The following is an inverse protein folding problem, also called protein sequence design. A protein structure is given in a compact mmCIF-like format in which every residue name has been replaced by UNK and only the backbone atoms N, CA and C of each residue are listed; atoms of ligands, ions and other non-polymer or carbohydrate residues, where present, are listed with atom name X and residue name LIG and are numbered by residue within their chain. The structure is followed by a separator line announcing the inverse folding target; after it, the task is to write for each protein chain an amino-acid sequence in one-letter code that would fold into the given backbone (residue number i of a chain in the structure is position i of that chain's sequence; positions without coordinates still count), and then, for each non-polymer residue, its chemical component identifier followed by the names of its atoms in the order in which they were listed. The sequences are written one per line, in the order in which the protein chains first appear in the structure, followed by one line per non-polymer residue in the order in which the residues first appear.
data_IF_070663857285
#
_entry.id   IF_070663857285
#
_cell.length_a   1.000
_cell.length_b   1.000
_cell.length_c   1.000
_cell.angle_alpha   90.00
_cell.angle_beta   90.00
_cell.angle_gamma   90.00
#
_symmetry.space_group_name_H-M   'P 1'
#
loop_
_entity.id
_entity.type
_entity.pdbx_description
1 polymer ?
#
# COMPACT_ATOMS: atom_id res chain seq x y z
N UNK A 1 -14.95 5.91 10.26
CA UNK A 1 -13.76 5.05 10.61
C UNK A 1 -14.05 3.68 11.12
N UNK A 2 -14.65 2.09 10.40
CA UNK A 2 -14.18 1.24 11.04
C UNK A 2 -13.05 0.78 11.43
N UNK A 3 -12.36 1.49 12.29
CA UNK A 3 -10.91 1.01 13.12
C UNK A 3 -12.03 0.13 14.19
N UNK A 4 -11.67 -0.94 13.42
CA UNK A 4 -11.84 -2.45 13.90
C UNK A 4 -10.70 -2.83 14.74
N UNK A 5 -10.75 -2.90 16.26
CA UNK A 5 -9.90 -3.58 17.49
C UNK A 5 -9.62 -4.76 16.59
N UNK A 6 -8.19 -4.82 17.14
CA UNK A 6 -7.91 -6.51 16.82
C UNK A 6 -8.30 -6.72 18.06
N UNK A 7 -9.23 -7.39 18.00
CA UNK A 7 -9.98 -8.65 18.97
C UNK A 7 -9.11 -10.24 18.58
N UNK A 8 -7.55 -9.88 18.67
CA UNK A 8 -6.55 -10.81 19.14
C UNK A 8 -6.56 -11.26 20.62
N UNK A 9 -7.54 -12.25 21.19
CA UNK A 9 -7.59 -12.57 22.10
C UNK A 9 -6.02 -12.93 22.55
N UNK A 10 -6.18 -12.25 23.86
CA UNK A 10 -4.21 -11.97 24.33
C UNK A 10 -3.52 -10.85 23.64
N UNK A 11 -3.81 -9.48 23.45
CA UNK A 11 -2.48 -8.29 23.40
C UNK A 11 -1.52 -8.65 24.52
N UNK A 12 -0.65 -9.50 24.10
CA UNK A 12 0.98 -8.92 24.26
C UNK A 12 1.44 -7.66 24.22
N UNK A 13 1.45 -6.76 24.77
CA UNK A 13 2.72 -5.78 24.56
C UNK A 13 3.75 -6.45 23.88
N UNK A 14 3.35 -7.01 22.32
CA UNK A 14 4.78 -7.38 21.51
C UNK A 14 5.22 -6.30 20.83
N UNK A 15 6.61 -6.12 20.98
CA UNK A 15 7.58 -5.46 20.82
C UNK A 15 7.97 -5.84 19.10
N UNK A 16 7.08 -6.99 18.43
CA UNK A 16 6.91 -7.27 17.49
C UNK A 16 5.99 -7.26 16.34
N UNK A 17 5.71 -7.48 15.30
CA UNK A 17 4.23 -7.90 14.44
C UNK A 17 3.97 -9.34 14.93
N UNK A 18 5.51 -9.88 14.33
CA UNK A 18 5.72 -11.18 14.05
C UNK A 18 5.44 -12.06 15.14
N UNK A 19 5.68 -11.85 16.20
CA UNK A 19 4.95 -12.08 17.73
C UNK A 19 3.46 -12.47 17.99
N UNK A 20 3.16 -11.77 17.39
CA UNK A 20 1.56 -11.32 17.17
C UNK A 20 0.41 -12.12 16.30
N UNK A 21 1.36 -12.17 14.81
CA UNK A 21 0.83 -12.40 13.59
C UNK A 21 1.95 -12.84 13.07
N UNK A 22 1.88 -14.51 13.31
CA UNK A 22 3.22 -15.46 13.28
C UNK A 22 2.84 -16.32 12.10
N UNK A 23 1.67 -16.29 10.88
CA UNK A 23 1.22 -16.73 9.59
C UNK A 23 0.68 -16.04 8.79
N UNK A 24 1.82 -15.96 7.51
CA UNK A 24 0.90 -15.62 6.47
C UNK A 24 -0.90 -15.30 6.63
N UNK A 25 -1.74 -16.78 6.75
CA UNK A 25 -3.00 -16.88 7.37
C UNK A 25 -3.76 -15.57 8.24
N UNK A 26 -2.91 -15.56 8.82
CA UNK A 26 -3.65 -14.11 10.00
C UNK A 26 -3.29 -12.75 9.56
N UNK A 27 -2.40 -12.63 8.16
CA UNK A 27 -2.77 -11.60 7.65
C UNK A 27 -3.74 -11.38 6.71
N UNK A 28 -3.71 -12.26 5.90
CA UNK A 28 -5.10 -12.52 5.12
C UNK A 28 -6.23 -12.25 5.18
N UNK A 29 -6.44 -12.88 6.84
CA UNK A 29 -7.68 -12.68 7.60
C UNK A 29 -8.09 -11.12 8.11
N UNK A 30 -7.05 -10.68 8.55
CA UNK A 30 -7.00 -9.05 9.05
C UNK A 30 -7.35 -8.42 7.32
N UNK A 31 -6.49 -8.81 6.44
CA UNK A 31 -6.91 -8.02 5.38
C UNK A 31 -8.09 -7.94 4.35
N UNK A 32 -8.29 -9.57 4.14
CA UNK A 32 -10.01 -9.79 3.82
C UNK A 32 -11.24 -9.14 4.61
N UNK A 33 -10.83 -8.99 6.47
CA UNK A 33 -12.17 -8.41 7.27
C UNK A 33 -11.89 -6.74 7.33
N UNK A 34 -11.33 -6.28 6.26
CA UNK A 34 -11.03 -4.94 6.49
C UNK A 34 -11.22 -4.48 4.89
N UNK A 35 -11.37 -5.28 3.89
CA UNK A 35 -11.31 -5.03 2.46
C UNK A 35 -12.67 -5.60 1.95
N UNK A 36 -13.18 -6.00 2.15
CA UNK A 36 -14.39 -7.21 1.87
C UNK A 36 -15.77 -7.03 2.69
N UNK A 37 -16.60 -5.91 2.70
CA UNK A 37 -17.99 -6.28 3.36
C UNK A 37 -18.26 -7.37 2.84
N UNK A 38 -18.17 -7.77 2.06
CA UNK A 38 -18.50 -9.35 1.45
C UNK A 38 -18.22 -10.33 2.15
N UNK A 39 -19.02 -10.99 3.26
CA UNK A 39 -18.14 -12.00 3.67
C UNK A 39 -17.76 -12.93 3.38
N UNK A 40 -17.14 -14.01 3.52
CA UNK A 40 -16.23 -14.90 2.95
C UNK A 40 -17.13 -15.97 2.02
N UNK A 41 -18.12 -16.49 2.75
CA UNK A 41 -18.93 -17.33 1.91
C UNK A 41 -19.98 -16.56 0.86
N UNK A 42 -20.23 -15.62 0.63
CA UNK A 42 -20.04 -14.62 -1.08
C UNK A 42 -19.05 -14.24 -1.96
N UNK A 43 -17.71 -14.23 -1.40
CA UNK A 43 -16.60 -14.01 -1.99
C UNK A 43 -16.23 -14.58 -3.15
N UNK A 44 -16.49 -13.62 -4.53
CA UNK A 44 -15.52 -13.57 -5.66
C UNK A 44 -16.04 -15.18 -6.31
N UNK A 45 -16.47 -15.85 -7.44
CA UNK A 45 -16.43 -16.36 -8.15
C UNK A 45 -15.06 -16.74 -9.20
N UNK A 46 -14.60 -15.36 -8.98
CA UNK A 46 -12.88 -15.39 -9.53
C UNK A 46 -11.72 -15.47 -8.90
N UNK A 47 -11.70 -15.37 -7.54
CA UNK A 47 -10.69 -15.77 -6.93
C UNK A 47 -10.45 -17.06 -6.27
N UNK A 48 -8.64 -17.67 -5.83
CA UNK A 48 -8.63 -18.98 -5.03
C UNK A 48 -7.69 -18.35 -4.02
N UNK A 49 -7.57 -18.52 -2.89
CA UNK A 49 -7.26 -17.92 -2.33
C UNK A 49 -5.96 -18.96 -1.29
N UNK A 50 -4.83 -19.14 -1.29
CA UNK A 50 -4.13 -20.45 -0.94
C UNK A 50 -4.28 -20.83 0.36
N UNK A 51 -4.50 -22.13 1.02
CA UNK A 51 -4.42 -22.10 2.45
C UNK A 51 -3.65 -21.62 3.06
N UNK A 52 -2.82 -21.16 2.89
CA UNK A 52 -2.01 -20.59 3.96
C UNK A 52 -2.32 -19.24 3.88
N UNK A 53 -3.06 -18.57 2.97
CA UNK A 53 -3.58 -17.30 2.51
C UNK A 53 -2.25 -16.00 1.78
N UNK A 54 -1.40 -16.83 1.38
CA UNK A 54 0.15 -16.33 0.96
C UNK A 54 -0.02 -15.90 -0.05
N UNK A 55 -0.70 -16.80 -1.32
CA UNK A 55 -0.95 -15.74 -2.72
C UNK A 55 -3.08 -16.09 -2.90
N UNK A 56 -3.03 -15.43 -3.66
CA UNK A 56 -4.77 -15.15 -4.48
C UNK A 56 -4.44 -15.35 -5.92
N UNK A 57 -5.31 -16.53 -6.35
CA UNK A 57 -4.96 -16.50 -7.75
C UNK A 57 -6.37 -16.23 -8.46
N UNK A 58 -6.18 -15.32 -9.37
CA UNK A 58 -7.32 -14.50 -10.07
C UNK A 58 -7.50 -14.93 -11.51
N UNK A 59 -8.95 -14.86 -11.67
CA UNK A 59 -9.32 -15.94 -12.86
C UNK A 59 -10.54 -14.77 -13.63
N UNK A 60 -10.29 -14.29 -14.99
CA UNK A 60 -10.99 -14.12 -15.66
C UNK A 60 -13.23 -14.13 -16.06
N UNK A 61 -13.48 -13.06 -15.35
CA UNK A 61 -14.90 -12.61 -14.88
C UNK A 61 -15.62 -13.35 -16.60
N UNK A 62 -15.34 -13.30 -17.20
CA UNK A 62 -15.77 -14.11 -18.25
C UNK A 62 -16.47 -15.40 -18.23
N UNK A 63 -16.86 -15.75 -17.16
CA UNK A 63 -17.43 -17.05 -16.84
C UNK A 63 -18.82 -17.42 -16.68
N UNK A 64 -19.55 -16.06 -16.79
CA UNK A 64 -21.24 -16.14 -16.98
C UNK A 64 -21.76 -16.75 -15.86
N UNK A 65 -21.51 -16.51 -14.63
CA UNK A 65 -21.87 -17.21 -13.60
C UNK A 65 -21.70 -18.64 -13.28
N UNK A 66 -20.98 -19.27 -14.13
CA UNK A 66 -21.06 -20.70 -13.75
C UNK A 66 -19.25 -21.03 -13.20
N UNK A 67 -19.75 -21.77 -12.02
CA UNK A 67 -19.05 -22.41 -11.07
C UNK A 67 -18.01 -22.77 -11.21
N UNK A 68 -16.16 -22.39 -11.02
CA UNK A 68 -15.20 -22.70 -11.94
C UNK A 68 -14.89 -24.06 -11.74
N UNK A 69 -15.99 -25.01 -10.70
CA UNK A 69 -16.06 -26.43 -10.85
C UNK A 69 -16.51 -27.08 -12.06
N UNK A 70 -16.69 -26.01 -13.34
CA UNK A 70 -17.75 -26.65 -14.22
C UNK A 70 -16.37 -26.79 -15.72
N UNK A 71 -15.29 -26.13 -15.23
CA UNK A 71 -14.31 -25.72 -16.76
C UNK A 71 -13.25 -27.15 -16.51
N UNK A 72 -12.77 -27.58 -17.64
CA UNK A 72 -12.30 -28.62 -17.95
C UNK A 72 -10.51 -28.13 -17.23
N UNK A 73 -10.22 -26.94 -17.69
CA UNK A 73 -8.76 -26.40 -17.31
C UNK A 73 -9.01 -25.30 -16.77
N UNK A 74 -8.46 -24.42 -15.98
CA UNK A 74 -8.72 -23.33 -15.08
C UNK A 74 -7.25 -22.86 -15.19
N UNK A 75 -6.23 -21.81 -15.79
CA UNK A 75 -5.11 -21.14 -15.05
C UNK A 75 -5.62 -19.74 -15.07
N UNK A 76 -4.96 -19.41 -13.88
CA UNK A 76 -5.03 -17.88 -13.29
C UNK A 76 -4.58 -16.85 -14.17
N UNK A 77 -5.24 -15.99 -14.74
CA UNK A 77 -4.78 -14.99 -15.42
C UNK A 77 -3.50 -14.06 -14.54
N UNK A 78 -3.84 -14.01 -13.20
CA UNK A 78 -2.97 -13.48 -12.44
C UNK A 78 -2.90 -14.24 -11.20
N UNK A 79 -1.31 -13.81 -10.45
CA UNK A 79 -1.40 -14.64 -9.59
C UNK A 79 -0.58 -13.59 -8.43
N UNK A 80 -1.81 -13.03 -7.35
CA UNK A 80 -1.13 -12.11 -6.24
C UNK A 80 -0.43 -13.14 -4.87
N UNK A 81 0.77 -12.12 -4.66
CA UNK A 81 1.55 -12.75 -3.59
C UNK A 81 1.73 -11.69 -2.46
N UNK A 82 1.26 -11.86 -1.10
CA UNK A 82 1.39 -11.62 0.08
C UNK A 82 2.74 -11.17 0.58
N UNK A 83 2.93 -9.60 0.68
CA UNK A 83 4.28 -8.61 1.11
C UNK A 83 3.75 -7.50 2.08
N UNK A 84 4.81 -7.41 2.53
CA UNK A 84 4.80 -6.80 4.06
C UNK A 84 6.11 -5.59 3.39
N UNK A 85 5.36 -4.15 4.21
CA UNK A 85 6.74 -3.42 4.59
C UNK A 85 6.57 -3.28 5.77
N UNK A 86 8.32 -3.38 6.33
CA UNK A 86 8.46 -3.06 8.17
C UNK A 86 8.69 -1.73 8.30
N UNK A 87 7.82 -1.08 9.13
CA UNK A 87 7.74 0.37 9.53
C UNK A 87 9.54 0.62 10.28
N UNK A 88 10.07 1.54 9.43
CA UNK A 88 11.51 2.14 10.14
C UNK A 88 11.22 2.12 11.35
N UNK A 89 12.04 1.64 12.03
CA UNK A 89 12.44 2.19 13.67
C UNK A 89 11.06 1.67 14.90
N UNK A 90 10.17 0.65 14.00
CA UNK A 90 8.73 0.39 14.43
C UNK A 90 8.46 -1.17 13.95
N UNK A 91 8.92 -2.16 14.82
CA UNK A 91 8.71 -3.52 14.84
C UNK A 91 7.55 -3.94 15.07
N UNK A 92 6.88 -3.47 15.88
CA UNK A 92 5.07 -3.01 16.36
C UNK A 92 4.26 -2.99 15.26
N UNK A 93 5.00 -2.34 13.92
CA UNK A 93 4.24 -2.05 13.01
C UNK A 93 4.57 -1.94 11.19
N UNK A 94 3.80 -2.83 10.13
CA UNK A 94 3.69 -3.24 8.82
C UNK A 94 2.81 -2.75 8.38
N UNK A 95 3.00 -2.60 7.46
CA UNK A 95 2.19 -2.13 6.26
C UNK A 95 1.90 -3.42 4.88
N UNK A 96 1.11 -4.01 5.06
CA UNK A 96 0.88 -5.81 4.25
C UNK A 96 -0.54 -4.98 3.48
N UNK A 97 -0.12 -6.05 2.14
CA UNK A 97 -1.01 -6.25 0.76
C UNK A 97 -0.47 -7.53 -0.17
N UNK A 98 -1.86 -7.79 -1.36
CA UNK A 98 -1.11 -8.28 -2.16
C UNK A 98 -0.76 -7.53 -3.37
N UNK A 99 0.38 -8.11 -3.44
CA UNK A 99 1.21 -7.69 -5.04
C UNK A 99 1.18 -8.43 -6.27
N UNK A 100 -0.01 -8.07 -7.13
CA UNK A 100 0.35 -8.93 -8.73
C UNK A 100 1.61 -9.36 -8.86
N UNK A 101 1.90 -10.23 -9.45
CA UNK A 101 3.33 -11.13 -9.56
C UNK A 101 3.64 -10.70 -11.13
N UNK A 102 4.59 -9.79 -11.03
CA UNK A 102 4.98 -9.99 -12.49
C UNK A 102 4.47 -8.48 -13.35
N UNK A 103 2.96 -8.06 -12.51
CA UNK A 103 2.88 -6.85 -12.99
C UNK A 103 3.29 -5.34 -11.59
N UNK A 104 3.33 -4.25 -11.88
CA UNK A 104 4.03 -3.88 -10.47
C UNK A 104 2.80 -3.48 -10.28
N UNK A 105 1.60 -3.56 -9.68
CA UNK A 105 0.19 -3.45 -9.73
C UNK A 105 -0.16 -4.28 -8.43
N UNK A 106 -1.40 -3.43 -8.04
CA UNK A 106 -1.94 -4.19 -6.62
C UNK A 106 -3.21 -5.12 -6.90
N UNK A 107 -3.38 -5.91 -6.38
CA UNK A 107 -4.87 -6.46 -6.31
C UNK A 107 -5.82 -5.55 -5.98
N UNK A 108 -6.01 -4.40 -5.52
CA UNK A 108 -6.89 -4.01 -4.66
C UNK A 108 -7.52 -3.12 -6.24
N UNK A 109 -6.98 -2.68 -6.89
CA UNK A 109 -7.04 -1.80 -7.74
C UNK A 109 -8.36 -2.65 -8.91
N UNK A 110 -8.42 -4.01 -8.95
CA UNK A 110 -8.94 -5.29 -9.66
C UNK A 110 -10.26 -6.06 -8.74
N UNK A 111 -10.10 -5.92 -7.33
CA UNK A 111 -10.75 -6.79 -6.39
C UNK A 111 -11.46 -6.42 -5.28
N UNK A 112 -11.18 -4.95 -4.56
CA UNK A 112 -11.61 -4.60 -3.82
C UNK A 112 -10.68 -5.32 -2.15
N UNK A 113 -9.38 -5.73 -2.52
CA UNK A 113 -8.64 -6.29 -1.57
C UNK A 113 -7.91 -4.37 -1.21
N UNK A 114 -7.66 -4.53 0.03
CA UNK A 114 -7.38 -3.59 0.93
C UNK A 114 -6.00 -3.37 0.85
N UNK A 115 -4.75 -2.48 0.81
CA UNK A 115 -3.40 -2.96 1.83
C UNK A 115 -3.81 -2.22 3.29
N UNK A 116 -2.95 -2.88 4.23
CA UNK A 116 -3.43 -2.88 5.93
C UNK A 116 -1.93 -2.16 6.36
N UNK A 117 -2.58 -1.18 7.11
CA UNK A 117 -1.46 -1.03 7.95
C UNK A 117 -1.78 -1.74 9.35
N UNK A 118 -1.04 -2.36 10.20
CA UNK A 118 -1.03 -2.88 11.54
C UNK A 118 -0.08 -2.63 12.23
N UNK A 119 -0.90 -1.87 13.59
CA UNK A 119 0.37 -1.32 14.34
C UNK A 119 -0.05 -2.14 15.68
N UNK A 120 0.43 -2.84 16.33
CA UNK A 120 -0.07 -3.79 17.03
C UNK A 120 0.61 -3.39 18.27
N UNK A 121 1.19 -2.34 18.86
CA UNK A 121 1.50 -1.88 20.31
C UNK A 121 0.14 -0.86 20.56
N UNK A 122 -0.42 -0.51 19.49
CA UNK A 122 -1.81 0.53 19.41
C UNK A 122 -3.00 0.10 19.00
N UNK A 123 -2.76 -1.66 18.96
CA UNK A 123 -3.76 -2.41 18.75
C UNK A 123 -4.80 -1.91 17.24
N UNK A 124 -4.34 -1.69 16.17
CA UNK A 124 -4.80 -0.91 15.26
C UNK A 124 -4.67 -1.91 14.15
N UNK A 125 -5.71 -1.30 13.33
CA UNK A 125 -5.66 -1.86 11.72
C UNK A 125 -6.46 -0.82 10.61
N UNK A 126 -5.30 -0.19 10.08
CA UNK A 126 -6.14 0.62 8.92
C UNK A 126 -5.92 0.25 7.70
N UNK A 127 -7.41 0.27 6.93
CA UNK A 127 -7.56 0.45 5.23
C UNK A 127 -6.50 1.60 4.89
N UNK A 128 -5.71 0.95 3.68
CA UNK A 128 -4.74 2.18 2.51
C UNK A 128 -5.66 1.42 1.43
N UNK A 129 -6.17 2.77 1.07
CA UNK A 129 -6.54 2.63 -0.09
C UNK A 129 -5.92 3.13 -1.57
N UNK A 130 -5.70 1.78 -2.49
CA UNK A 130 -4.56 2.29 -3.78
C UNK A 130 -5.03 3.39 -4.90
N UNK A 131 -6.29 3.62 -4.59
CA UNK A 131 -6.65 4.31 -6.33
C UNK A 131 -6.54 5.70 -6.27
N UNK A 132 -5.54 5.95 -7.31
CA UNK A 132 -5.79 7.58 -8.15
C UNK A 132 -7.42 8.11 -8.10
N UNK A 133 -7.94 6.82 -8.24
CA UNK A 133 -9.57 7.46 -9.16
C UNK A 133 -10.10 7.50 -7.55
N UNK A 134 -10.74 9.15 -7.19
CA UNK A 134 -11.62 9.80 -6.17
C UNK A 134 -12.98 9.23 -5.94
N UNK A 135 -12.94 8.66 -7.71
CA UNK A 135 -14.39 8.80 -7.65
C UNK A 135 -15.14 7.47 -7.18
N UNK A 136 -14.66 6.68 -6.78
CA UNK A 136 -14.77 4.73 -6.29
C UNK A 136 -15.07 5.50 -4.55
N UNK A 137 -14.60 6.74 -3.65
CA UNK A 137 -15.17 7.23 -2.87
C UNK A 137 -16.14 7.56 -2.61
N UNK A 138 -17.04 7.90 -3.45
CA UNK A 138 -18.22 9.01 -3.32
C UNK A 138 -19.27 8.45 -2.64
N UNK A 139 -19.46 7.09 -2.98
CA UNK A 139 -20.66 6.79 -2.66
C UNK A 139 -20.57 6.33 -0.87
N UNK A 140 -19.95 6.56 -0.23
CA UNK A 140 -19.66 6.77 1.31
C UNK A 140 -19.45 8.26 2.11
N UNK A 141 -20.69 8.93 2.14
CA UNK A 141 -20.66 10.27 2.76
C UNK A 141 -19.69 10.78 4.16
N UNK A 142 -18.37 10.59 3.74
CA UNK A 142 -17.46 10.86 4.56
C UNK A 142 -16.95 11.92 4.72
N UNK A 143 -16.78 12.55 6.18
CA UNK A 143 -16.44 14.31 5.82
C UNK A 143 -15.21 14.82 5.09
N UNK A 144 -15.46 15.67 4.73
CA UNK A 144 -14.46 16.00 4.17
C UNK A 144 -13.38 16.89 5.23
N UNK A 145 -12.90 16.02 6.27
CA UNK A 145 -12.36 16.97 7.23
C UNK A 145 -10.42 16.25 7.14
N UNK A 146 -9.82 17.24 5.79
CA UNK A 146 -8.57 16.64 5.81
C UNK A 146 -8.00 17.08 6.98
N UNK A 147 -7.67 16.23 7.93
CA UNK A 147 -6.98 16.29 9.42
C UNK A 147 -5.48 16.68 9.04
N UNK A 148 -4.64 17.25 9.14
CA UNK A 148 -3.14 17.78 9.75
C UNK A 148 -3.24 17.07 11.06
N UNK A 149 -2.61 15.43 10.99
CA UNK A 149 -2.62 14.63 11.90
C UNK A 149 -1.51 13.93 11.82
N UNK A 150 -0.59 13.14 12.71
CA UNK A 150 0.06 13.12 13.77
C UNK A 150 0.07 11.44 14.02
N UNK A 151 -0.08 10.83 13.08
CA UNK A 151 0.53 9.25 13.11
C UNK A 151 1.55 8.64 13.03
N UNK A 152 2.45 8.20 14.24
CA UNK A 152 3.56 7.95 13.97
C UNK A 152 3.79 7.36 12.97
N UNK A 153 3.27 6.35 13.10
CA UNK A 153 3.57 4.91 12.38
C UNK A 153 3.23 5.44 10.42
N UNK A 154 2.55 6.25 9.97
CA UNK A 154 2.08 6.27 8.78
C UNK A 154 3.27 8.10 8.32
N UNK A 155 3.41 8.92 9.39
CA UNK A 155 4.78 9.40 9.27
C UNK A 155 6.04 8.35 9.09
N UNK A 156 6.43 7.40 9.33
CA UNK A 156 7.31 7.05 9.07
C UNK A 156 7.58 6.17 7.78
N UNK A 157 6.41 5.18 7.19
CA UNK A 157 6.15 4.98 6.54
C UNK A 157 6.22 6.40 5.00
N UNK A 158 5.54 7.46 4.94
CA UNK A 158 5.22 8.65 4.36
C UNK A 158 7.09 8.97 3.90
N UNK A 159 8.04 8.98 5.25
CA UNK A 159 9.44 8.94 5.26
C UNK A 159 10.42 8.23 4.18
N UNK A 160 10.12 6.92 4.35
CA UNK A 160 10.59 5.88 3.50
C UNK A 160 9.90 6.03 2.15
N UNK A 161 8.70 6.18 2.13
CA UNK A 161 8.17 6.46 0.55
C UNK A 161 8.99 7.99 0.10
N UNK A 162 9.75 8.99 0.85
CA UNK A 162 10.63 10.13 0.29
C UNK A 162 11.96 9.76 -0.05
N UNK A 163 12.40 8.56 0.87
CA UNK A 163 13.55 8.15 0.26
C UNK A 163 13.75 6.93 -0.94
N UNK A 164 12.30 6.43 -1.03
CA UNK A 164 12.52 5.72 -2.33
C UNK A 164 12.19 6.73 -3.78
N UNK A 165 11.21 7.51 -3.46
CA UNK A 165 11.05 8.68 -4.30
C UNK A 165 12.42 9.42 -4.63
N UNK A 166 13.34 9.40 -3.64
CA UNK A 166 14.60 10.37 -4.32
C UNK A 166 15.52 9.30 -4.58
N UNK A 167 15.16 8.13 -4.60
CA UNK A 167 16.36 7.22 -4.95
C UNK A 167 15.90 6.91 -6.58
N UNK A 168 14.43 6.80 -6.97
CA UNK A 168 13.81 6.22 -8.03
C UNK A 168 12.59 7.23 -8.61
N UNK A 169 13.36 8.64 -9.18
CA UNK A 169 12.35 9.97 -9.60
C UNK A 169 11.55 9.18 -10.36
N UNK A 170 12.49 8.85 -11.36
CA UNK A 170 11.58 8.65 -12.75
C UNK A 170 10.35 7.34 -12.54
N UNK A 171 10.07 6.54 -11.63
CA UNK A 171 9.55 5.93 -11.50
C UNK A 171 7.68 6.47 -11.06
N UNK A 172 7.96 8.03 -10.38
CA UNK A 172 6.84 8.51 -10.11
C UNK A 172 6.66 9.71 -11.45
N UNK A 173 6.95 9.74 -12.25
CA UNK A 173 6.47 10.54 -13.27
C UNK A 173 6.86 11.85 -13.23
N UNK A 174 7.89 12.35 -12.47
CA UNK A 174 8.49 14.09 -12.55
C UNK A 174 9.44 14.18 -13.62
N UNK A 175 9.64 13.82 -14.94
CA UNK A 175 10.65 13.59 -15.33
C UNK A 175 10.14 15.09 -16.25
N UNK A 176 8.71 15.48 -16.69
CA UNK A 176 8.20 16.54 -17.53
C UNK A 176 8.77 17.99 -16.60
N UNK A 177 8.78 17.68 -15.25
CA UNK A 177 8.58 18.71 -14.69
C UNK A 177 10.30 19.28 -14.19
N UNK A 178 11.23 18.24 -13.82
CA UNK A 178 12.54 17.92 -13.82
C UNK A 178 13.00 18.51 -15.06
N UNK A 179 12.44 18.24 -16.59
CA UNK A 179 13.36 18.78 -17.50
C UNK A 179 12.48 20.22 -17.53
N UNK A 180 11.40 20.72 -17.41
CA UNK A 180 11.39 21.96 -17.76
C UNK A 180 11.88 22.72 -16.36
N UNK A 181 12.28 22.33 -15.52
CA UNK A 181 13.21 22.95 -14.29
C UNK A 181 14.22 23.45 -15.20
N UNK A 182 15.05 22.14 -16.00
CA UNK A 182 16.71 22.65 -16.14
C UNK A 182 16.39 23.29 -17.54
N UNK A 183 15.26 23.56 -18.09
CA UNK A 183 15.33 24.33 -19.50
C UNK A 183 15.75 25.97 -18.83
N UNK A 184 15.28 26.12 -17.85
CA UNK A 184 15.81 27.50 -17.29
C UNK A 184 17.40 28.02 -17.24
N UNK A 185 18.13 26.75 -17.71
CA UNK A 185 19.37 27.42 -17.33
C UNK A 185 20.33 27.49 -18.63
N UNK A 186 20.71 28.48 -19.09
CA UNK A 186 21.40 28.71 -20.31
C UNK A 186 22.57 27.57 -20.05
N UNK A 187 23.22 27.35 -19.01
CA UNK A 187 24.68 27.10 -18.91
C UNK A 187 23.95 25.05 -18.09
N UNK A 188 24.94 24.08 -18.22
CA UNK A 188 24.77 23.06 -17.12
C UNK A 188 25.10 23.37 -16.04
N UNK A 189 23.86 23.17 -15.30
CA UNK A 189 23.39 23.43 -13.69
C UNK A 189 23.52 22.09 -13.15
N UNK A 190 24.45 21.90 -11.76
CA UNK A 190 23.66 20.45 -11.25
C UNK A 190 22.36 20.88 -10.22
N UNK A 191 21.56 20.36 -10.25
CA UNK A 191 20.56 20.05 -9.66
C UNK A 191 20.06 19.37 -8.66
N UNK A 192 19.96 19.63 -7.74
CA UNK A 192 19.34 18.78 -6.51
C UNK A 192 18.13 18.25 -6.29
N UNK A 193 17.65 17.08 -6.15
CA UNK A 193 16.06 16.87 -6.16
C UNK A 193 15.99 16.91 -4.52
N UNK A 194 14.79 17.57 -3.54
CA UNK A 194 14.73 16.73 -2.09
C UNK A 194 13.02 16.61 -2.39
N UNK A 195 12.41 15.79 -1.62
CA UNK A 195 11.19 15.24 -1.15
C UNK A 195 11.28 15.75 0.60
N UNK A 196 10.21 15.86 0.67
CA UNK A 196 9.64 16.38 2.03
C UNK A 196 8.15 16.39 2.12
N UNK A 197 7.46 15.39 3.22
CA UNK A 197 5.87 14.93 3.69
C UNK A 197 5.58 16.27 3.91
N UNK A 198 4.62 16.76 3.11
CA UNK A 198 3.53 18.03 3.52
C UNK A 198 2.74 17.52 4.29
N UNK A 199 1.69 16.64 4.13
CA UNK A 199 0.64 16.05 4.82
C UNK A 199 0.08 14.57 4.35
N UNK A 200 -0.52 13.96 5.25
CA UNK A 200 -0.70 12.90 5.02
C UNK A 200 -2.47 12.64 5.36
N UNK A 201 -3.09 12.18 3.97
CA UNK A 201 -4.83 11.63 4.14
C UNK A 201 -4.86 10.41 5.04
N UNK A 202 -5.31 10.35 6.35
CA UNK A 202 -5.36 9.09 6.71
C UNK A 202 -6.57 8.59 6.47
N UNK A 203 -7.36 8.63 5.85
CA UNK A 203 -8.60 8.13 5.36
C UNK A 203 -8.43 7.59 3.87
N UNK A 204 -7.31 7.75 2.75
CA UNK A 204 -6.85 7.55 1.73
C UNK A 204 -5.88 6.80 1.63
N UNK A 205 -4.97 6.90 2.73
CA UNK A 205 -3.77 6.36 3.13
C UNK A 205 -2.99 7.02 2.04
N UNK A 206 -2.97 7.83 1.81
CA UNK A 206 -1.75 8.96 0.79
C UNK A 206 -1.79 10.12 1.26
N UNK A 207 -0.18 10.10 1.19
CA UNK A 207 0.96 11.45 1.28
C UNK A 207 0.68 12.32 0.34
N UNK A 208 0.94 13.74 0.69
CA UNK A 208 1.35 14.71 0.09
C UNK A 208 2.33 15.13 0.01
N UNK A 209 3.87 15.53 -0.74
CA UNK A 209 4.72 15.75 -0.87
C UNK A 209 5.25 16.96 -1.68
N UNK A 210 6.07 17.40 -1.10
CA UNK A 210 7.17 19.01 -2.00
C UNK A 210 8.42 18.34 -2.70
N UNK A 211 8.08 18.44 -3.96
CA UNK A 211 9.31 17.74 -4.59
C UNK A 211 10.20 19.07 -4.83
N UNK A 212 11.15 19.44 -4.11
CA UNK A 212 12.09 21.12 -4.00
C UNK A 212 13.26 20.58 -5.57
N UNK A 213 13.42 21.32 -6.70
CA UNK A 213 14.02 21.45 -7.51
C UNK A 213 15.57 22.36 -7.08
N UNK A 214 16.35 22.46 -6.88
CA UNK A 214 17.43 23.31 -6.42
C UNK A 214 18.43 23.36 -7.70
N UNK A 215 19.08 24.69 -8.35
CA UNK A 215 20.39 24.76 -9.40
C UNK A 215 20.46 26.09 -9.41
N UNK A 216 21.70 26.95 -8.89
CA UNK A 216 22.11 27.72 -9.17
C UNK A 216 21.68 28.80 -7.98
N UNK A 217 20.45 29.97 -8.58
CA UNK A 217 19.85 30.59 -7.76
C UNK A 217 18.80 30.49 -7.56
N UNK A 218 17.77 29.53 -8.06
CA UNK A 218 16.71 28.77 -8.92
C UNK A 218 16.23 28.21 -7.78
N UNK A 219 14.84 27.85 -7.29
CA UNK A 219 14.51 27.14 -6.73
C UNK A 219 12.85 26.90 -7.08
N UNK A 220 12.83 25.50 -7.47
CA UNK A 220 11.21 25.28 -7.68
C UNK A 220 10.28 24.06 -6.78
N UNK A 221 9.47 24.34 -6.31
CA UNK A 221 8.78 23.24 -5.33
C UNK A 221 7.59 22.79 -6.36
N UNK A 222 6.83 21.49 -6.62
CA UNK A 222 6.22 20.90 -7.36
C UNK A 222 5.75 20.38 -6.17
N UNK A 223 4.28 20.54 -6.05
CA UNK A 223 3.39 19.42 -4.97
C UNK A 223 2.78 17.96 -5.73
N UNK A 224 2.79 16.89 -5.41
CA UNK A 224 2.33 15.82 -5.52
C UNK A 224 1.70 14.96 -4.42
N UNK A 225 1.08 13.63 -4.53
CA UNK A 225 0.32 12.77 -4.01
C UNK A 225 0.87 11.91 -4.14
N UNK A 226 0.87 10.63 -3.68
CA UNK A 226 0.64 9.60 -3.77
C UNK A 226 0.76 8.53 -2.50
N UNK A 227 -0.24 7.46 -3.14
CA UNK A 227 -0.66 6.30 -1.80
C UNK A 227 0.58 5.78 -1.26
N UNK A 228 0.63 5.75 0.19
CA UNK A 228 1.63 4.74 1.26
C UNK A 228 1.45 3.42 0.59
N UNK A 229 0.42 3.07 -0.21
CA UNK A 229 0.83 1.68 -0.93
C UNK A 229 1.96 1.39 -1.79
N UNK A 230 1.93 2.73 -2.35
CA UNK A 230 3.50 2.51 -3.72
C UNK A 230 4.58 1.87 -2.81
N UNK A 231 4.95 1.95 -1.79
CA UNK A 231 5.51 0.96 -0.94
C UNK A 231 5.75 -0.29 -0.60
N UNK A 232 4.82 -1.31 -0.99
CA UNK A 232 4.07 -2.63 -1.28
C UNK A 232 4.87 -3.28 -2.70
N UNK A 233 5.32 -2.09 -3.73
CA UNK A 233 6.06 -2.05 -4.89
C UNK A 233 7.72 -2.10 -4.67
N UNK A 234 7.99 -1.33 -3.94
CA UNK A 234 9.09 -0.64 -4.14
C UNK A 234 9.82 -2.03 -3.33
N UNK A 235 11.47 -2.16 -3.22
CA UNK A 235 12.57 -2.64 -2.90
C UNK A 235 12.16 -2.81 -1.48
N UNK A 236 11.71 -2.46 -1.03
CA UNK A 236 11.43 -2.71 1.10
C UNK A 236 10.21 -3.42 0.86
N UNK A 237 9.40 -3.79 -0.15
CA UNK A 237 8.42 -4.91 0.05
C UNK A 237 9.57 -6.16 0.09
N UNK A 238 8.71 -7.13 1.85
CA UNK A 238 9.46 -8.61 1.35
C UNK A 238 8.28 -9.53 0.85
N UNK A 239 8.69 -10.55 0.78
CA UNK A 239 7.64 -11.48 0.32
C UNK A 239 7.33 -12.25 2.13
N UNK A 240 5.98 -12.29 2.37
CA UNK A 240 5.72 -12.87 3.84
C UNK A 240 6.78 -14.09 4.63
N UNK A 241 7.21 -14.74 3.35
CA UNK A 241 7.82 -15.69 3.86
C UNK A 241 8.91 -15.49 4.13
N UNK A 242 9.70 -14.79 3.60
CA UNK A 242 11.06 -14.02 3.81
C UNK A 242 10.54 -13.07 5.44
N UNK A 243 9.72 -12.01 5.44
CA UNK A 243 9.61 -11.41 6.68
C UNK A 243 9.01 -12.51 7.81
N UNK A 244 8.88 -13.43 7.65
CA UNK A 244 8.57 -14.14 8.87
C UNK A 244 9.71 -14.85 9.42
N UNK A 245 10.83 -15.10 8.61
CA UNK A 245 11.91 -16.15 8.97
C UNK A 245 12.88 -15.30 9.01
N UNK A 246 12.94 -13.75 9.09
CA UNK A 246 13.96 -13.06 9.09
C UNK A 246 14.14 -12.41 11.22
N UNK A 247 13.75 -13.34 11.74
CA UNK A 247 13.49 -13.73 13.21
C UNK A 247 15.05 -13.28 14.01
#
# INVERSE_FOLDING_TARGET
MHAIALTLCSVAFAADVRDSISTPRQYYEIIARLGSPVPPEYSRHSQVVSADGAKIEIFAETHRYAPLSKLKTIQPEAIAELVVVPCPDRPDCVLAGYQLRGLGQFVGVMTAESCVLIDVANDRVFSIFSTDNVTQGRGLGVPQAERKISEPALSAFAELLVVNIEEFPSQYGFEKQYNGFLTRFDERVKVSVTCEVSRIDMLAGRATFYLIFTGGDERERVTFSKPISDLLLSKYALPIDQYLKDR
#
